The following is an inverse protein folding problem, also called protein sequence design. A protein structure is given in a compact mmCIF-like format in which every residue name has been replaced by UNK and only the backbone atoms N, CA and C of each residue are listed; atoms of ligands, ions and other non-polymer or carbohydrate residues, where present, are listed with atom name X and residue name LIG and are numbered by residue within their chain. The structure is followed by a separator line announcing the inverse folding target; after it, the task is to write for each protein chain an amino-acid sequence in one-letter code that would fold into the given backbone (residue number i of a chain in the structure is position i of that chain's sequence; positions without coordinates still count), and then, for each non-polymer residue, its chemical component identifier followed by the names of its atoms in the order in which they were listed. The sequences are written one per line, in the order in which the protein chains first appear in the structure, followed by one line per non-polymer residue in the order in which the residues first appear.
data_IF_961513672059
#
_entry.id   IF_961513672059
#
_cell.length_a   1.000
_cell.length_b   1.000
_cell.length_c   1.000
_cell.angle_alpha   90.00
_cell.angle_beta   90.00
_cell.angle_gamma   90.00
#
_symmetry.space_group_name_H-M   'P 1'
#
loop_
_entity.id
_entity.type
_entity.pdbx_description
1 polymer ?
#
# COMPACT_ATOMS: atom_id res chain seq x y z
N UNK A 1 35.02 3.81 -8.94
CA UNK A 1 35.35 5.29 -8.65
C UNK A 1 35.12 4.72 -7.13
N UNK A 2 36.09 5.20 -6.31
CA UNK A 2 35.74 4.56 -4.66
C UNK A 2 35.59 5.80 -3.81
N UNK A 3 34.39 5.71 -3.31
CA UNK A 3 33.90 6.94 -2.48
C UNK A 3 34.72 6.79 -1.08
N UNK A 4 35.35 6.77 -0.16
CA UNK A 4 35.96 7.63 0.97
C UNK A 4 35.01 8.50 1.86
N UNK A 5 34.44 8.05 2.82
CA UNK A 5 33.43 8.78 3.98
C UNK A 5 34.62 9.37 4.88
N UNK A 6 34.63 10.67 5.47
CA UNK A 6 35.45 11.26 6.79
C UNK A 6 34.35 11.43 7.50
N UNK A 7 34.90 10.69 8.65
CA UNK A 7 34.35 11.19 10.07
C UNK A 7 35.84 11.39 11.27
N UNK A 8 35.72 12.09 11.93
CA UNK A 8 36.64 12.38 12.98
C UNK A 8 38.10 12.00 12.28
N UNK A 9 38.92 12.34 11.30
CA UNK A 9 40.50 12.21 10.61
C UNK A 9 41.32 11.44 10.49
N UNK A 10 40.15 10.00 10.28
CA UNK A 10 40.72 9.06 10.22
C UNK A 10 40.17 8.29 8.72
N UNK A 11 40.87 8.54 8.11
CA UNK A 11 40.44 8.10 6.67
C UNK A 11 40.20 6.18 6.79
N UNK A 12 38.77 5.95 7.11
CA UNK A 12 38.33 4.50 7.36
C UNK A 12 38.28 3.75 5.81
N UNK A 13 39.20 2.50 5.66
CA UNK A 13 38.46 1.64 4.60
C UNK A 13 37.83 0.61 4.95
N UNK A 14 36.62 1.50 4.62
CA UNK A 14 34.98 0.26 4.91
C UNK A 14 34.79 -0.78 3.43
N UNK A 15 35.48 -1.96 4.09
CA UNK A 15 35.67 -2.77 3.11
C UNK A 15 34.16 -2.73 1.91
N UNK A 16 33.78 -3.06 0.63
CA UNK A 16 32.62 -3.38 0.01
C UNK A 16 31.44 -4.67 0.82
N UNK A 17 31.68 -5.03 1.21
CA UNK A 17 31.10 -6.77 1.80
C UNK A 17 30.71 -5.63 3.07
N UNK A 18 31.32 -5.23 4.39
CA UNK A 18 30.92 -4.35 4.80
C UNK A 18 30.28 -3.28 4.32
N UNK A 19 30.11 -2.52 3.93
CA UNK A 19 29.59 -1.01 3.13
C UNK A 19 28.40 -1.64 3.02
N UNK A 20 28.11 -2.97 2.06
CA UNK A 20 27.05 -3.59 1.64
C UNK A 20 25.88 -3.73 2.47
N UNK A 21 26.36 -4.69 3.65
CA UNK A 21 25.47 -5.05 4.71
C UNK A 21 25.43 -3.88 5.61
N UNK A 22 25.99 -2.76 5.83
CA UNK A 22 25.67 -1.53 6.48
C UNK A 22 24.33 -0.91 5.54
N UNK A 23 24.76 -1.13 4.73
CA UNK A 23 23.87 -0.20 3.18
C UNK A 23 22.21 -0.77 3.63
N UNK A 24 22.39 -2.41 3.68
CA UNK A 24 21.31 -3.77 3.86
C UNK A 24 20.69 -3.41 4.87
N UNK A 25 21.28 -2.92 6.03
CA UNK A 25 20.64 -2.78 7.25
C UNK A 25 20.28 -1.57 7.29
N UNK A 26 20.76 -0.20 6.62
CA UNK A 26 20.19 1.31 6.98
C UNK A 26 18.89 1.02 6.13
N UNK A 27 18.83 0.39 4.81
CA UNK A 27 17.57 0.09 4.46
C UNK A 27 16.75 -0.49 4.80
N UNK A 28 16.80 -1.35 4.69
CA UNK A 28 15.69 -2.27 6.27
C UNK A 28 14.96 -1.69 7.19
N UNK A 29 15.97 -0.67 7.45
CA UNK A 29 15.07 0.28 8.48
C UNK A 29 14.29 1.51 7.98
N UNK A 30 15.22 2.09 7.16
CA UNK A 30 14.23 3.05 6.19
C UNK A 30 13.33 2.91 5.84
N UNK A 31 13.39 1.24 5.11
CA UNK A 31 11.83 0.77 4.56
C UNK A 31 10.66 0.85 5.04
N UNK A 32 11.11 0.09 6.69
CA UNK A 32 9.98 0.08 7.62
C UNK A 32 9.99 1.09 8.06
N UNK A 33 10.19 2.13 8.17
CA UNK A 33 9.82 3.67 8.87
C UNK A 33 8.91 4.42 7.69
N UNK A 34 9.47 4.21 6.25
CA UNK A 34 8.44 4.86 5.12
C UNK A 34 6.92 4.06 5.19
N UNK A 35 7.11 2.54 5.23
CA UNK A 35 6.44 1.53 5.62
C UNK A 35 4.77 2.15 6.80
N UNK A 36 5.69 2.64 7.70
CA UNK A 36 5.08 3.30 8.99
C UNK A 36 4.31 4.78 8.46
N UNK A 37 5.23 5.14 8.01
CA UNK A 37 4.55 6.50 7.91
C UNK A 37 3.33 6.56 6.69
N UNK A 38 3.38 5.41 5.85
CA UNK A 38 2.11 5.28 4.98
C UNK A 38 1.36 4.92 5.62
N UNK A 39 1.18 4.02 6.33
CA UNK A 39 0.22 3.49 7.99
C UNK A 39 -0.35 4.66 7.93
N UNK A 40 0.74 5.33 9.16
CA UNK A 40 0.14 6.68 9.60
C UNK A 40 -1.05 7.45 8.63
N UNK A 41 -0.14 7.40 6.97
CA UNK A 41 -1.28 8.20 6.34
C UNK A 41 -2.81 7.83 5.69
N UNK A 42 -3.01 6.16 6.30
CA UNK A 42 -4.10 5.52 5.91
C UNK A 42 -5.10 5.61 6.95
N UNK A 43 -4.69 5.06 7.74
CA UNK A 43 -5.35 5.12 9.22
C UNK A 43 -4.11 4.65 10.26
N UNK A 44 -4.02 5.64 11.34
CA UNK A 44 -3.31 5.64 12.78
C UNK A 44 -3.57 4.33 13.26
N UNK A 45 -4.82 3.25 13.28
CA UNK A 45 -4.65 2.14 13.89
C UNK A 45 -4.01 0.74 13.37
N UNK A 46 -3.42 1.38 11.90
CA UNK A 46 -2.85 0.23 11.09
C UNK A 46 -1.38 0.22 11.92
N UNK A 47 -1.00 1.20 12.89
CA UNK A 47 0.62 1.16 13.26
C UNK A 47 0.42 0.18 14.77
N UNK A 48 -0.79 -0.17 15.26
CA UNK A 48 -0.90 -1.16 16.30
C UNK A 48 -0.19 -2.85 16.01
N UNK A 49 0.29 -3.17 16.91
CA UNK A 49 0.82 -4.47 17.47
C UNK A 49 -0.48 -5.60 16.99
N UNK A 50 -1.26 -5.58 17.37
CA UNK A 50 -2.84 -6.20 17.27
C UNK A 50 -3.60 -6.01 16.43
N UNK A 51 -2.72 -5.04 15.20
CA UNK A 51 -3.37 -5.07 14.20
C UNK A 51 -2.57 -6.41 12.94
N UNK A 52 -1.59 -6.20 13.93
CA UNK A 52 -0.62 -7.18 13.01
C UNK A 52 -1.14 -9.17 13.47
N UNK A 53 -1.72 -9.13 14.70
CA UNK A 53 -2.00 -10.19 15.10
C UNK A 53 -3.01 -11.34 14.24
N UNK A 54 -4.06 -10.46 13.55
CA UNK A 54 -5.04 -11.12 12.71
C UNK A 54 -4.65 -11.36 11.13
N UNK A 55 -3.39 -10.15 10.86
CA UNK A 55 -2.86 -10.13 9.46
C UNK A 55 -1.26 -10.53 10.01
N UNK A 56 -1.10 -11.16 10.57
CA UNK A 56 0.82 -11.18 10.21
C UNK A 56 1.36 -12.09 8.97
N UNK A 57 -0.03 -12.89 8.58
CA UNK A 57 0.82 -14.16 7.28
C UNK A 57 0.86 -12.56 6.11
N UNK A 58 0.19 -11.65 6.23
CA UNK A 58 -0.36 -11.40 4.74
C UNK A 58 1.11 -10.21 5.14
N UNK A 59 1.17 -9.45 5.68
CA UNK A 59 2.16 -8.12 6.36
C UNK A 59 3.26 -8.46 6.24
N UNK A 60 3.51 -9.71 7.00
CA UNK A 60 4.86 -10.45 6.36
C UNK A 60 5.19 -11.19 4.86
N UNK A 61 4.17 -11.68 4.36
CA UNK A 61 4.60 -11.80 2.83
C UNK A 61 4.42 -10.65 2.07
N UNK A 62 3.82 -9.58 2.17
CA UNK A 62 3.97 -8.29 1.80
C UNK A 62 5.03 -7.61 2.27
N UNK A 63 5.74 -7.96 3.42
CA UNK A 63 6.93 -7.33 3.61
C UNK A 63 7.83 -8.31 2.92
N UNK A 64 7.76 -9.43 2.97
CA UNK A 64 8.77 -10.75 2.20
C UNK A 64 8.82 -10.61 0.84
N UNK A 65 7.74 -10.35 -0.01
CA UNK A 65 7.81 -9.95 -1.24
C UNK A 65 8.55 -8.69 -1.85
N UNK A 66 8.13 -7.68 -1.07
CA UNK A 66 9.30 -6.04 -0.84
C UNK A 66 10.33 -6.63 -0.71
N UNK A 67 10.90 -7.13 0.39
CA UNK A 67 11.82 -7.76 0.45
C UNK A 67 12.98 -8.42 -0.30
N UNK A 68 12.33 -9.61 -0.49
CA UNK A 68 12.66 -10.22 -1.56
C UNK A 68 12.77 -9.74 -3.14
N UNK A 69 12.04 -8.63 -3.55
CA UNK A 69 12.75 -7.73 -4.26
C UNK A 69 13.95 -7.13 -4.29
N UNK A 70 14.67 -6.82 -3.15
CA UNK A 70 15.13 -6.27 -3.01
C UNK A 70 17.10 -7.15 -2.50
N UNK A 71 16.10 -8.51 -3.38
CA UNK A 71 17.86 -9.79 -3.24
C UNK A 71 18.22 -9.28 -1.37
N UNK A 72 17.17 -9.59 -0.60
CA UNK A 72 17.76 -9.87 1.07
C UNK A 72 17.70 -11.31 1.11
N UNK A 73 17.64 -12.37 0.50
CA UNK A 73 17.79 -13.97 1.05
C UNK A 73 19.21 -14.09 2.37
N UNK A 74 18.48 -14.55 3.00
CA UNK A 74 19.12 -15.44 4.44
C UNK A 74 19.68 -14.99 5.83
N UNK A 75 19.13 -14.21 5.77
CA UNK A 75 19.13 -13.29 7.41
C UNK A 75 18.42 -12.59 8.09
N UNK A 76 16.97 -12.48 7.78
CA UNK A 76 16.13 -11.75 8.48
C UNK A 76 15.13 -12.14 9.29
N UNK A 77 15.28 -13.17 9.67
CA UNK A 77 14.28 -13.88 11.05
C UNK A 77 15.00 -13.01 12.27
N UNK A 78 16.28 -12.63 12.07
CA UNK A 78 16.75 -11.79 13.61
C UNK A 78 16.53 -10.29 13.11
N UNK A 79 16.48 -9.12 12.13
CA UNK A 79 16.09 -8.58 11.67
C UNK A 79 14.72 -8.31 11.77
N UNK A 80 13.78 -8.72 11.77
CA UNK A 80 12.36 -8.83 11.69
C UNK A 80 12.07 -9.18 13.44
N UNK A 81 12.52 -9.98 13.84
CA UNK A 81 12.58 -10.10 15.36
C UNK A 81 12.85 -8.44 16.05
N UNK A 82 13.81 -8.02 15.50
CA UNK A 82 14.29 -6.63 15.52
C UNK A 82 13.58 -5.09 15.36
N UNK A 83 12.84 -5.50 14.34
CA UNK A 83 11.05 -4.93 13.96
C UNK A 83 10.45 -4.91 14.31
N UNK A 84 10.23 -6.18 15.24
CA UNK A 84 8.77 -6.24 16.00
C UNK A 84 9.50 -5.73 17.78
N UNK A 85 10.60 -5.34 17.96
CA UNK A 85 11.36 -4.55 19.08
C UNK A 85 11.36 -3.31 18.65
N UNK A 86 11.14 -2.62 17.21
CA UNK A 86 10.89 -1.22 16.80
C UNK A 86 9.18 -1.31 17.11
N UNK A 87 8.74 -2.41 17.12
CA UNK A 87 7.13 -2.07 17.43
C UNK A 87 6.46 -1.86 19.01
N UNK A 88 7.42 -1.51 19.51
CA UNK A 88 7.28 -0.46 20.65
C UNK A 88 7.71 0.60 20.58
N UNK A 89 7.68 1.73 20.08
CA UNK A 89 7.93 2.81 19.96
C UNK A 89 6.82 3.61 20.55
N UNK A 90 7.06 3.10 21.73
CA UNK A 90 6.20 3.69 22.85
C UNK A 90 4.54 4.01 22.52
N UNK A 91 4.13 3.11 21.93
CA UNK A 91 2.52 3.11 21.70
C UNK A 91 1.60 3.21 22.38
N UNK A 92 2.10 2.50 23.38
CA UNK A 92 1.18 2.45 25.14
C UNK A 92 0.89 3.43 25.63
N UNK A 93 1.57 4.96 25.32
CA UNK A 93 1.34 6.22 25.78
C UNK A 93 0.17 6.85 25.12
N UNK A 94 0.18 6.12 23.77
CA UNK A 94 -1.38 6.48 22.56
C UNK A 94 -2.42 5.81 23.24
N UNK A 95 -2.28 4.52 23.93
CA UNK A 95 -3.84 3.98 23.86
C UNK A 95 -4.84 4.69 24.84
N UNK A 96 -5.85 4.42 24.34
CA UNK A 96 -7.26 5.72 24.62
C UNK A 96 -7.32 6.62 23.89
N UNK A 97 -6.31 7.07 22.75
CA UNK A 97 -6.80 7.94 21.38
C UNK A 97 -7.28 7.41 20.55
N UNK A 98 -8.40 7.82 20.57
CA UNK A 98 -9.33 7.97 19.59
C UNK A 98 -9.11 7.18 18.58
N UNK A 99 -7.86 8.17 17.95
CA UNK A 99 -7.44 8.18 16.23
C UNK A 99 -6.35 6.89 16.15
N UNK A 100 -6.05 6.27 17.09
CA UNK A 100 -6.09 4.98 17.13
C UNK A 100 -6.96 3.92 17.13
N UNK A 101 -7.90 3.99 17.45
CA UNK A 101 -9.24 3.29 17.36
C UNK A 101 -10.06 2.69 16.00
N UNK A 102 -10.36 1.30 15.80
CA UNK A 102 -10.80 1.25 14.29
C UNK A 102 -11.92 1.92 13.43
N UNK A 103 -12.91 2.26 14.68
CA UNK A 103 -13.86 3.37 14.70
C UNK A 103 -13.89 4.80 14.28
N UNK A 104 -12.54 5.19 14.68
CA UNK A 104 -11.89 6.49 14.26
C UNK A 104 -12.30 6.78 12.65
N UNK A 105 -13.02 8.08 12.52
CA UNK A 105 -12.72 8.36 11.03
C UNK A 105 -11.87 8.89 10.54
N UNK A 106 -11.11 8.69 9.87
CA UNK A 106 -9.77 9.38 9.41
C UNK A 106 -10.04 9.86 8.22
N UNK A 107 -9.32 10.80 8.00
CA UNK A 107 -8.93 11.84 6.45
C UNK A 107 -9.55 10.80 5.34
N UNK A 108 -8.82 9.75 4.96
CA UNK A 108 -9.02 9.50 4.21
C UNK A 108 -10.28 8.13 4.14
N UNK A 109 -10.58 7.60 4.75
CA UNK A 109 -12.20 6.89 5.69
C UNK A 109 -12.76 8.11 5.18
N UNK A 110 -12.95 9.44 5.21
CA UNK A 110 -14.31 10.60 5.12
C UNK A 110 -14.05 10.78 3.37
N UNK A 111 -13.34 10.87 3.19
CA UNK A 111 -12.72 11.64 1.69
C UNK A 111 -13.65 9.95 0.99
N UNK A 112 -13.29 8.88 1.26
CA UNK A 112 -13.70 7.59 0.70
C UNK A 112 -15.44 7.47 0.89
N UNK A 113 -15.99 8.02 2.09
CA UNK A 113 -17.61 7.81 2.19
C UNK A 113 -18.05 8.92 1.43
N UNK A 114 -17.59 10.04 1.47
CA UNK A 114 -18.00 11.12 0.99
C UNK A 114 -17.94 10.75 -0.66
N UNK A 115 -16.73 10.38 -1.37
CA UNK A 115 -16.68 10.19 -2.78
C UNK A 115 -17.95 8.95 -3.33
N UNK A 116 -17.95 7.97 -2.52
CA UNK A 116 -19.05 6.72 -2.38
C UNK A 116 -20.55 7.26 -2.60
N UNK A 117 -20.82 7.96 -1.23
CA UNK A 117 -22.11 8.50 -1.21
C UNK A 117 -22.74 8.96 -2.47
N UNK A 118 -21.54 9.99 -3.09
CA UNK A 118 -21.87 10.50 -4.20
C UNK A 118 -22.34 9.74 -5.67
N UNK A 119 -21.32 8.80 -5.84
CA UNK A 119 -21.58 7.77 -6.52
C UNK A 119 -22.91 7.30 -6.57
N UNK A 120 -23.06 6.43 -5.64
CA UNK A 120 -23.66 5.73 -4.75
C UNK A 120 -25.41 6.23 -4.72
N UNK A 121 -25.87 7.17 -4.08
CA UNK A 121 -26.80 8.07 -4.32
C UNK A 121 -27.52 8.26 -5.57
N UNK A 122 -26.52 8.99 -6.02
CA UNK A 122 -26.69 10.05 -7.49
C UNK A 122 -26.84 9.28 -8.37
N UNK A 123 -26.10 7.86 -8.68
CA UNK A 123 -26.06 6.83 -9.46
C UNK A 123 -26.52 5.35 -9.65
N UNK A 124 -27.12 4.56 -10.31
CA UNK A 124 -26.60 2.60 -10.38
C UNK A 124 -25.33 2.22 -10.56
N UNK A 125 -24.39 3.31 -10.74
CA UNK A 125 -23.08 2.86 -10.43
C UNK A 125 -22.16 2.20 -9.54
N UNK A 126 -21.57 1.08 -10.07
CA UNK A 126 -20.91 0.40 -8.87
C UNK A 126 -19.41 1.08 -8.66
N UNK A 127 -18.63 0.39 -7.42
CA UNK A 127 -17.19 0.84 -7.26
C UNK A 127 -16.52 0.13 -6.76
N UNK A 128 -14.95 0.56 -7.03
CA UNK A 128 -14.31 -0.73 -6.24
C UNK A 128 -13.04 0.03 -5.98
N UNK A 129 -12.99 -0.24 -4.47
CA UNK A 129 -11.55 0.39 -3.71
C UNK A 129 -10.85 -0.66 -3.66
N UNK A 130 -9.94 -0.27 -3.64
CA UNK A 130 -8.38 -0.57 -3.70
C UNK A 130 -7.83 -0.15 -2.45
N UNK A 131 -6.49 -1.03 -1.70
CA UNK A 131 -5.94 -0.61 -0.81
C UNK A 131 -4.74 -1.69 -0.91
N UNK A 132 -3.08 -1.47 -1.36
CA UNK A 132 -2.82 -2.19 -0.02
C UNK A 132 -2.34 -3.19 1.14
N UNK A 133 -3.18 -2.38 1.68
CA UNK A 133 -3.93 -2.84 2.98
C UNK A 133 -4.78 -3.75 3.24
N UNK A 134 -4.66 -5.10 3.88
CA UNK A 134 -5.67 -5.80 3.55
C UNK A 134 -6.88 -5.13 5.22
N UNK A 135 -5.98 -4.73 6.02
CA UNK A 135 -6.57 -4.40 7.40
C UNK A 135 -7.31 -3.32 7.38
N UNK A 136 -6.79 -1.91 6.21
CA UNK A 136 -7.33 -1.00 5.64
C UNK A 136 -8.76 -0.98 5.01
N UNK A 137 -8.70 -2.04 4.28
CA UNK A 137 -9.81 -2.57 3.21
C UNK A 137 -11.09 -2.72 4.85
N UNK A 138 -10.57 -3.55 5.80
CA UNK A 138 -11.63 -4.56 6.96
C UNK A 138 -12.00 -3.08 7.84
N UNK A 139 -10.87 -1.88 7.99
CA UNK A 139 -11.51 -0.98 8.31
C UNK A 139 -12.53 0.06 7.49
N UNK A 140 -12.53 0.18 5.84
CA UNK A 140 -13.49 0.46 5.12
C UNK A 140 -14.71 -0.08 4.75
N UNK A 141 -14.39 -1.07 4.87
CA UNK A 141 -15.68 -2.14 5.21
C UNK A 141 -16.95 -1.83 6.18
N UNK A 142 -16.12 -1.75 7.34
CA UNK A 142 -16.95 -1.51 8.93
C UNK A 142 -17.68 -0.01 8.77
N UNK A 143 -16.82 1.00 8.14
CA UNK A 143 -17.15 2.03 7.89
C UNK A 143 -17.97 2.27 7.01
N UNK A 144 -18.08 1.35 5.85
CA UNK A 144 -19.12 1.45 4.73
C UNK A 144 -20.99 0.67 5.35
N UNK A 145 -20.73 -0.12 5.94
CA UNK A 145 -21.87 -1.09 6.11
C UNK A 145 -22.87 -0.06 7.07
N UNK A 146 -21.60 0.29 8.34
CA UNK A 146 -22.29 1.59 8.90
C UNK A 146 -23.21 2.54 8.18
N UNK A 147 -23.35 2.94 7.39
CA UNK A 147 -23.64 3.62 6.08
C UNK A 147 -25.11 3.37 5.57
N UNK A 148 -24.99 1.88 5.96
CA UNK A 148 -26.25 0.90 5.04
C UNK A 148 -25.83 0.15 3.31
N UNK A 149 -24.85 0.63 3.47
CA UNK A 149 -24.10 -0.03 1.97
C UNK A 149 -23.39 -1.34 2.29
N UNK A 150 -23.79 -2.78 1.51
CA UNK A 150 -23.28 -3.46 1.21
C UNK A 150 -21.82 -3.83 0.50
N UNK A 151 -21.05 -4.35 1.22
CA UNK A 151 -19.71 -4.80 0.63
C UNK A 151 -19.45 -5.66 0.11
N UNK A 152 -18.68 -6.23 -1.31
CA UNK A 152 -17.81 -7.52 -1.75
C UNK A 152 -16.20 -7.20 -1.62
N UNK A 153 -15.64 -8.29 -1.28
CA UNK A 153 -14.48 -8.64 -0.64
C UNK A 153 -13.37 -9.36 -1.38
N UNK A 154 -12.81 -8.91 -1.98
CA UNK A 154 -11.74 -10.12 -2.76
C UNK A 154 -10.22 -9.39 -2.17
N UNK A 155 -9.35 -10.13 -1.45
CA UNK A 155 -8.49 -10.98 -0.92
C UNK A 155 -7.71 -11.92 -1.29
N UNK A 156 -6.61 -12.13 -0.56
CA UNK A 156 -5.50 -12.90 -0.47
C UNK A 156 -6.20 -14.66 -0.20
N UNK A 157 -6.76 -14.16 0.91
CA UNK A 157 -7.53 -15.10 2.11
C UNK A 157 -8.52 -15.60 1.67
N UNK A 158 -9.38 -14.79 0.20
CA UNK A 158 -10.85 -15.55 -0.09
C UNK A 158 -10.36 -16.54 -0.85
N UNK A 159 -10.83 -17.84 -0.59
CA UNK A 159 -11.22 -18.87 -1.52
C UNK A 159 -11.80 -18.84 -2.53
N UNK A 160 -10.54 -19.13 -3.70
CA UNK A 160 -10.91 -19.24 -4.96
C UNK A 160 -12.19 -19.39 -5.86
N UNK A 161 -13.74 -20.15 -5.02
CA UNK A 161 -14.78 -20.59 -5.58
C UNK A 161 -15.06 -19.21 -4.81
N UNK A 162 -15.28 -18.45 -3.30
CA UNK A 162 -15.90 -17.42 -2.95
C UNK A 162 -15.66 -15.91 -3.74
N UNK A 163 -14.23 -15.94 -4.63
CA UNK A 163 -13.82 -14.96 -5.72
C UNK A 163 -14.65 -14.66 -6.33
N UNK A 164 -14.60 -16.38 -7.30
CA UNK A 164 -15.21 -16.38 -8.30
C UNK A 164 -16.83 -15.72 -8.49
N UNK A 165 -17.84 -16.42 -7.06
CA UNK A 165 -18.66 -15.78 -6.62
C UNK A 165 -19.25 -14.12 -7.20
N UNK A 166 -18.03 -13.71 -5.92
CA UNK A 166 -17.76 -12.31 -5.86
C UNK A 166 -18.20 -11.34 -6.74
N UNK A 167 -17.07 -12.03 -7.82
CA UNK A 167 -16.86 -11.05 -9.34
C UNK A 167 -18.24 -11.71 -10.20
N UNK A 168 -18.16 -12.56 -10.00
CA UNK A 168 -19.78 -13.10 -10.41
C UNK A 168 -21.02 -11.84 -10.29
N UNK A 169 -21.04 -11.95 -8.93
CA UNK A 169 -21.97 -11.04 -8.46
C UNK A 169 -21.73 -9.62 -8.71
N UNK A 170 -20.32 -8.77 -8.63
CA UNK A 170 -20.25 -7.47 -8.61
C UNK A 170 -20.78 -7.52 -10.14
N UNK A 171 -20.56 -8.22 -10.94
CA UNK A 171 -20.38 -7.90 -12.60
C UNK A 171 -22.21 -8.16 -13.06
N UNK A 172 -22.99 -9.23 -13.11
CA UNK A 172 -23.86 -9.10 -13.36
C UNK A 172 -25.08 -8.73 -12.45
N UNK A 173 -25.23 -8.85 -11.13
CA UNK A 173 -26.35 -8.79 -9.81
C UNK A 173 -26.84 -7.34 -9.91
N UNK A 174 -27.62 -6.87 -10.68
CA UNK A 174 -27.92 -5.33 -10.48
C UNK A 174 -28.62 -4.57 -9.31
N UNK A 175 -29.00 -6.35 -8.23
CA UNK A 175 -29.36 -5.40 -7.31
C UNK A 175 -28.70 -5.80 -6.26
N UNK A 176 -27.53 -6.64 -6.30
CA UNK A 176 -26.77 -6.92 -5.19
C UNK A 176 -25.56 -5.58 -5.24
N UNK A 177 -24.23 -5.96 -4.06
CA UNK A 177 -23.55 -5.10 -3.34
C UNK A 177 -22.88 -4.52 -4.51
N UNK A 178 -22.93 -2.70 -4.49
CA UNK A 178 -22.32 -2.00 -5.33
C UNK A 178 -21.10 -1.38 -4.96
N UNK A 179 -20.47 -1.73 -4.05
CA UNK A 179 -19.21 -1.81 -3.57
C UNK A 179 -18.22 -2.94 -3.74
N UNK A 180 -16.98 -2.99 -3.92
CA UNK A 180 -16.04 -4.06 -3.90
C UNK A 180 -15.05 -3.88 -3.31
N UNK A 181 -14.42 -4.33 -2.55
CA UNK A 181 -12.89 -4.01 -1.58
C UNK A 181 -11.96 -4.98 -2.45
N UNK A 182 -11.02 -4.61 -2.77
CA UNK A 182 -9.68 -5.02 -3.52
C UNK A 182 -8.79 -4.77 -3.07
N UNK A 183 -7.98 -6.21 -2.51
CA UNK A 183 -6.30 -5.96 -2.11
C UNK A 183 -5.64 -5.66 -3.24
N UNK A 184 -4.82 -4.89 -3.70
CA UNK A 184 -3.66 -4.68 -4.38
C UNK A 184 -3.14 -6.06 -4.98
N UNK A 185 -2.62 -6.86 -3.92
CA UNK A 185 -1.73 -7.94 -3.94
C UNK A 185 -2.72 -9.37 -4.87
N UNK A 186 -4.24 -9.37 -4.57
CA UNK A 186 -4.75 -10.25 -5.37
C UNK A 186 -5.29 -9.88 -6.77
N UNK A 187 -4.16 -8.82 -7.59
CA UNK A 187 -3.42 -8.85 -8.63
C UNK A 187 -3.26 -9.43 -9.39
N UNK A 188 -2.45 -10.58 -9.13
CA UNK A 188 -2.08 -11.84 -10.01
C UNK A 188 -2.97 -12.91 -10.80
N UNK A 189 -4.51 -12.45 -10.35
CA UNK A 189 -5.29 -13.35 -11.03
C UNK A 189 -6.01 -13.38 -12.00
N UNK A 190 -5.47 -12.18 -12.59
CA UNK A 190 -6.90 -11.62 -13.89
C UNK A 190 -8.11 -11.21 -13.62
N UNK A 191 -8.45 -10.60 -12.64
CA UNK A 191 -10.06 -10.38 -13.02
C UNK A 191 -10.28 -9.36 -13.80
N UNK A 192 -11.82 -9.99 -13.77
CA UNK A 192 -12.37 -9.01 -14.79
C UNK A 192 -14.06 -8.21 -14.10
N UNK A 193 -13.35 -6.69 -13.90
CA UNK A 193 -14.54 -5.97 -13.07
C UNK A 193 -15.11 -5.36 -13.74
N UNK A 194 -15.27 -4.87 -15.20
CA UNK A 194 -15.84 -4.20 -15.71
C UNK A 194 -17.62 -3.92 -15.41
N UNK A 195 -18.15 -4.93 -14.08
CA UNK A 195 -19.55 -4.23 -13.64
C UNK A 195 -19.75 -2.78 -12.88
N UNK A 196 -18.42 -2.62 -12.36
CA UNK A 196 -17.69 -1.24 -12.14
C UNK A 196 -17.00 -0.06 -12.90
N UNK A 197 -17.31 1.19 -12.83
CA UNK A 197 -16.97 2.25 -13.48
C UNK A 197 -16.31 3.10 -12.61
N UNK A 198 -16.14 3.54 -10.88
CA UNK A 198 -15.52 4.19 -10.30
C UNK A 198 -14.86 3.64 -9.51
N UNK A 199 -13.64 3.87 -9.48
CA UNK A 199 -12.11 2.99 -8.70
C UNK A 199 -11.99 4.15 -7.70
N UNK A 200 -11.70 4.00 -6.01
CA UNK A 200 -11.13 4.69 -5.19
C UNK A 200 -9.97 3.96 -4.77
N UNK A 201 -8.69 4.39 -4.95
CA UNK A 201 -7.41 4.12 -4.54
C UNK A 201 -7.11 4.71 -3.21
N UNK A 202 -7.02 3.92 -2.05
CA UNK A 202 -7.14 4.31 -0.89
C UNK A 202 -5.55 4.81 -0.47
N UNK A 203 -4.33 3.72 -0.95
CA UNK A 203 -2.98 4.07 -0.76
C UNK A 203 -2.15 3.87 -2.20
N UNK A 204 -0.76 4.82 -1.99
CA UNK A 204 -0.10 4.98 -3.31
C UNK A 204 0.56 3.75 -2.98
N UNK A 205 0.60 3.19 -4.15
CA UNK A 205 2.17 2.13 -4.47
C UNK A 205 3.08 2.57 -4.94
N UNK A 206 4.46 2.55 -4.64
CA UNK A 206 5.88 3.16 -5.40
C UNK A 206 6.23 2.28 -6.73
N UNK A 207 5.27 1.26 -6.87
CA UNK A 207 5.43 1.00 -7.87
C UNK A 207 4.30 0.80 -8.67
N UNK A 208 4.13 1.86 -10.39
CA UNK A 208 3.20 2.42 -10.38
C UNK A 208 2.64 1.10 -11.60
N UNK A 209 3.28 -0.19 -11.74
CA UNK A 209 3.01 -1.28 -12.34
C UNK A 209 1.67 -2.52 -12.22
N UNK A 210 1.52 -1.85 -10.63
CA UNK A 210 1.01 -3.08 -9.53
C UNK A 210 -0.53 -1.94 -9.79
N UNK A 211 -0.50 -0.67 -9.53
CA UNK A 211 -1.56 0.02 -9.57
C UNK A 211 -2.31 0.22 -11.37
N UNK A 212 -1.67 0.16 -11.92
CA UNK A 212 -2.37 -0.03 -13.33
C UNK A 212 -2.88 -1.53 -13.87
N UNK A 213 -1.76 -2.42 -13.07
CA UNK A 213 -2.89 -3.59 -13.62
C UNK A 213 -4.10 -3.81 -12.60
N UNK A 214 -4.35 -3.14 -11.53
CA UNK A 214 -5.60 -2.47 -10.57
C UNK A 214 -6.66 -2.17 -11.77
N UNK A 215 -6.09 -0.72 -12.35
CA UNK A 215 -6.92 -0.17 -12.99
C UNK A 215 -7.63 -0.64 -14.64
N UNK A 216 -6.18 -1.62 -14.84
CA UNK A 216 -6.84 -2.20 -16.25
C UNK A 216 -8.34 -3.74 -15.97
N UNK A 217 -8.16 -4.01 -14.35
CA UNK A 217 -9.95 -5.05 -13.85
C UNK A 217 -10.89 -3.92 -14.13
N UNK A 218 -10.80 -2.78 -14.52
CA UNK A 218 -12.06 -1.92 -14.82
C UNK A 218 -12.45 -1.52 -15.53
N UNK A 219 -11.20 -0.73 -16.38
CA UNK A 219 -10.68 -0.47 -17.67
C UNK A 219 -10.31 -1.44 -18.54
N UNK A 220 -11.14 -1.99 -18.52
CA UNK A 220 -10.38 -3.44 -19.51
C UNK A 220 -12.26 -3.54 -20.78
N UNK A 221 -11.62 -4.21 -22.44
CA UNK A 221 -12.45 -4.68 -23.22
C UNK A 221 -13.65 -4.96 -22.68
N UNK A 222 -14.81 -4.79 -22.98
CA UNK A 222 -16.27 -5.20 -22.52
C UNK A 222 -16.73 -4.38 -21.24
N UNK A 223 -15.68 -3.15 -21.04
CA UNK A 223 -16.48 -1.79 -20.13
C UNK A 223 -16.74 -0.96 -21.07
N UNK A 224 -18.29 -0.77 -20.87
CA UNK A 224 -19.12 0.46 -22.03
C UNK A 224 -19.64 1.79 -21.04
N UNK A 225 -18.91 1.97 -19.62
CA UNK A 225 -18.92 3.38 -19.16
C UNK A 225 -17.84 3.80 -19.33
N UNK A 226 -17.44 5.38 -18.81
CA UNK A 226 -16.47 6.30 -18.84
C UNK A 226 -15.98 5.49 -17.20
N UNK A 227 -14.80 5.22 -17.31
CA UNK A 227 -13.90 5.13 -16.16
C UNK A 227 -13.38 6.24 -15.23
N UNK A 228 -13.94 6.42 -14.11
CA UNK A 228 -12.92 7.43 -12.94
C UNK A 228 -12.24 6.63 -12.01
N UNK A 229 -11.18 7.22 -12.21
CA UNK A 229 -10.56 6.53 -10.93
C UNK A 229 -9.78 7.45 -10.10
N UNK A 230 -10.20 7.82 -8.84
CA UNK A 230 -9.99 8.74 -7.83
C UNK A 230 -9.05 8.46 -6.78
N UNK A 231 -7.64 8.82 -6.45
CA UNK A 231 -6.65 8.27 -6.11
C UNK A 231 -6.23 9.07 -4.69
N UNK A 232 -6.50 8.65 -3.58
CA UNK A 232 -5.83 9.47 -2.40
C UNK A 232 -4.95 9.54 -2.29
N UNK A 233 -4.14 11.06 -1.70
CA UNK A 233 -3.16 11.40 -1.56
C UNK A 233 -2.91 12.58 0.04
N UNK A 234 -2.46 12.28 1.35
CA UNK A 234 -2.41 12.50 1.78
C UNK A 234 -1.41 14.05 1.63
N UNK A 235 -1.68 15.35 1.56
CA UNK A 235 -1.03 16.35 1.23
C UNK A 235 0.29 16.57 2.58
N UNK A 236 0.86 17.07 1.85
CA UNK A 236 2.22 17.58 3.22
C UNK A 236 3.09 16.30 3.97
N UNK A 237 2.68 15.01 3.06
CA UNK A 237 3.25 13.86 3.63
C UNK A 237 4.38 13.00 2.86
N UNK A 238 4.91 11.79 3.27
CA UNK A 238 5.49 11.17 2.34
C UNK A 238 4.68 10.52 1.28
N UNK A 239 3.44 10.22 1.42
CA UNK A 239 2.65 9.81 0.47
C UNK A 239 2.67 10.75 -1.51
N UNK A 240 3.01 12.51 -1.32
CA UNK A 240 2.88 13.18 -1.99
C UNK A 240 4.80 12.70 -2.88
N UNK A 241 6.10 12.24 -2.07
CA UNK A 241 7.09 11.97 -2.37
C UNK A 241 7.23 10.62 -3.08
N UNK A 242 6.38 9.65 -2.84
CA UNK A 242 6.06 8.48 -2.92
C UNK A 242 5.23 8.52 -4.34
N UNK A 243 4.51 9.59 -4.34
CA UNK A 243 3.98 9.63 -5.97
C UNK A 243 4.81 10.31 -6.90
N UNK A 244 5.98 11.17 -6.29
CA UNK A 244 6.59 12.00 -7.14
C UNK A 244 7.64 10.15 -7.42
N UNK A 245 8.08 10.08 -6.85
CA UNK A 245 8.71 8.81 -7.19
C UNK A 245 8.27 7.66 -7.94
N UNK A 246 6.81 7.57 -7.74
CA UNK A 246 6.20 6.40 -9.03
C UNK A 246 6.13 7.46 -10.10
N UNK A 247 5.89 8.53 -10.77
CA UNK A 247 5.69 9.64 -11.87
C UNK A 247 7.51 9.23 -12.34
N UNK A 248 8.26 9.43 -11.54
CA UNK A 248 10.30 9.28 -12.24
C UNK A 248 10.22 8.27 -12.05
N UNK A 249 9.53 6.82 -11.64
CA UNK A 249 9.92 5.28 -12.10
C UNK A 249 9.01 4.85 -13.43
N UNK A 250 7.96 5.81 -13.81
CA UNK A 250 7.34 5.28 -14.79
C UNK A 250 7.79 6.01 -15.82
N UNK A 251 8.52 7.43 -15.85
CA UNK A 251 9.31 7.69 -17.17
C UNK A 251 10.49 6.77 -17.44
N UNK A 252 11.62 6.51 -16.74
CA UNK A 252 12.37 5.47 -16.06
C UNK A 252 12.27 4.54 -17.33
N UNK A 253 10.94 3.54 -16.76
CA UNK A 253 10.29 2.61 -17.44
C UNK A 253 10.04 2.59 -18.58
N UNK A 254 9.69 3.52 -19.41
CA UNK A 254 9.44 4.07 -20.72
C UNK A 254 10.66 4.37 -21.45
N UNK A 255 11.94 4.69 -20.62
CA UNK A 255 12.64 4.11 -21.82
C UNK A 255 13.77 3.04 -21.31
N UNK A 256 13.27 2.13 -20.59
CA UNK A 256 13.88 0.99 -20.32
C UNK A 256 12.63 -0.30 -20.23
N UNK A 257 12.83 -1.19 -20.72
CA UNK A 257 12.05 -2.69 -20.62
C UNK A 257 12.12 -3.18 -18.73
N UNK A 258 11.76 -3.20 -17.94
CA UNK A 258 12.08 -3.59 -16.93
C UNK A 258 11.11 -3.33 -15.15
N UNK A 259 10.89 -4.16 -14.88
CA UNK A 259 9.79 -3.88 -13.94
C UNK A 259 10.52 -2.96 -12.72
N UNK A 260 10.20 -2.19 -11.87
CA UNK A 260 10.71 -0.67 -11.46
C UNK A 260 10.73 -1.67 -9.81
N UNK A 261 11.85 -1.55 -9.22
CA UNK A 261 12.71 -1.61 -7.76
C UNK A 261 12.86 -0.54 -7.59
N UNK A 262 12.41 -0.93 -6.02
CA UNK A 262 13.02 0.27 -4.99
C UNK A 262 14.63 0.40 -4.89
N UNK A 263 15.61 0.99 -5.27
CA UNK A 263 16.94 0.96 -5.21
C UNK A 263 16.88 2.29 -3.69
N UNK A 264 18.36 2.18 -3.90
CA UNK A 264 18.86 2.95 -2.36
C UNK A 264 18.42 4.47 -2.89
N UNK A 265 18.68 5.24 -4.25
CA UNK A 265 18.99 6.35 -4.45
C UNK A 265 17.09 6.87 -4.37
N UNK A 266 16.32 5.79 -4.28
CA UNK A 266 15.25 6.08 -3.88
C UNK A 266 14.67 6.30 -2.92
N UNK A 267 15.42 6.12 -1.66
CA UNK A 267 15.71 6.23 -0.38
C UNK A 267 16.00 7.98 -0.04
N UNK A 268 17.12 8.11 -0.69
CA UNK A 268 17.97 9.31 -0.82
C UNK A 268 17.05 10.64 -1.55
N UNK A 269 16.08 10.13 -2.71
CA UNK A 269 15.21 11.06 -2.73
C UNK A 269 13.88 11.50 -1.82
N UNK A 270 13.47 10.30 -1.56
CA UNK A 270 12.27 10.39 -0.32
C UNK A 270 12.61 10.95 0.57
N UNK A 271 13.76 10.80 1.41
CA UNK A 271 14.08 11.17 3.00
C UNK A 271 15.17 12.39 2.70
N UNK A 272 15.72 12.88 1.49
CA UNK A 272 16.79 13.86 1.64
C UNK A 272 17.94 13.51 2.38
N UNK A 273 18.64 12.09 2.20
CA UNK A 273 19.62 11.90 3.08
C UNK A 273 20.96 12.25 2.86
N UNK A 274 20.88 12.73 1.31
CA UNK A 274 22.32 13.28 0.61
C UNK A 274 22.00 14.80 1.10
N UNK A 275 22.53 15.64 1.82
CA UNK A 275 23.17 16.86 1.73
C UNK A 275 23.46 17.53 0.49
N UNK A 276 23.39 18.22 0.14
CA UNK A 276 23.18 18.90 -1.21
C UNK A 276 24.89 18.82 -0.82
N UNK A 277 25.70 18.70 -1.98
CA UNK A 277 27.33 19.17 -2.11
C UNK A 277 27.23 20.29 -2.96
#
# INVERSE_FOLDING_TARGET
MEKWSRSSGVEKYIDPVTKRELYRNTGSRLFVMLIRLQQACSHLSLLRKKALDDTTVDADSFLADCMSSLNISDDLSSSIATADNLGAMGLEKYEGRPEFERTYVSCKIRALLDGLSKVLLDTKDKCVVVSKWTSMLDLAREHIEKTGFQCLLIQGSVNVAKRAENVRSFNCDKDGPRVLLLSLDAGGVGLNLIGGNHMFVLDVHWNPALELQAFDRVHRVGQEKPVTINRFVCAGTIEEKVLELQCYKQRLAESVVGRPKIMMEDYDFLFGIREKR
#
